data_IF_672223301856
#
_entry.id   IF_672223301856
#
_cell.length_a   1.000
_cell.length_b   1.000
_cell.length_c   1.000
_cell.angle_alpha   90.00
_cell.angle_beta   90.00
_cell.angle_gamma   90.00
#
_symmetry.space_group_name_H-M   'P 1'
#
loop_
_entity.id
_entity.type
_entity.pdbx_description
1 polymer ?
#
# COMPACT_ATOMS: atom_id res chain seq x y z
N UNK A 1 -0.08 14.64 -0.68
CA UNK A 1 1.14 14.51 -1.94
C UNK A 1 1.13 14.81 -2.97
N UNK A 2 1.87 15.43 -3.98
CA UNK A 2 1.78 16.33 -5.46
C UNK A 2 2.95 15.24 -6.39
N UNK A 3 2.53 15.82 -7.92
CA UNK A 3 3.43 15.33 -8.50
C UNK A 3 4.73 16.48 -8.55
N UNK A 4 5.88 16.12 -8.53
CA UNK A 4 7.00 17.51 -8.11
C UNK A 4 6.76 18.91 -9.06
N UNK A 5 6.03 18.45 -10.34
CA UNK A 5 5.70 19.86 -11.15
C UNK A 5 4.65 20.90 -10.52
N UNK A 6 4.07 20.45 -9.70
CA UNK A 6 3.33 21.43 -9.14
C UNK A 6 3.31 21.44 -7.50
N UNK A 7 4.80 21.27 -7.27
CA UNK A 7 5.15 21.92 -5.49
C UNK A 7 5.82 23.16 -5.59
N UNK A 8 5.41 23.86 -4.70
CA UNK A 8 6.04 25.13 -4.35
C UNK A 8 6.98 25.21 -3.40
N UNK A 9 7.80 26.26 -3.37
CA UNK A 9 9.13 26.45 -2.04
C UNK A 9 8.26 25.85 -1.05
N UNK A 10 7.30 26.83 -0.76
CA UNK A 10 6.79 27.00 0.35
C UNK A 10 6.16 25.20 0.33
N UNK A 11 5.83 24.21 -0.21
CA UNK A 11 5.42 23.05 -0.02
C UNK A 11 6.75 22.16 0.52
N UNK A 12 7.85 22.80 -0.33
CA UNK A 12 8.97 21.93 0.04
C UNK A 12 9.33 22.50 1.56
N UNK A 13 9.16 23.98 2.12
CA UNK A 13 9.78 24.43 3.00
C UNK A 13 8.96 24.01 4.19
N UNK A 14 7.51 23.34 4.07
CA UNK A 14 6.32 22.85 4.93
C UNK A 14 6.88 20.89 5.52
N UNK A 15 7.51 20.78 4.66
CA UNK A 15 8.16 19.40 4.60
C UNK A 15 9.29 19.35 5.56
N UNK A 16 10.35 20.24 5.23
CA UNK A 16 11.40 20.64 6.05
C UNK A 16 11.30 20.08 7.20
N UNK A 17 10.03 21.71 7.05
CA UNK A 17 10.06 21.96 8.91
C UNK A 17 9.19 20.98 9.66
N UNK A 18 8.45 20.02 8.91
CA UNK A 18 7.57 18.94 9.72
C UNK A 18 8.72 18.05 9.94
N UNK A 19 10.11 17.82 9.56
CA UNK A 19 10.82 16.73 9.99
C UNK A 19 12.14 16.94 10.53
N UNK A 20 11.94 15.84 11.66
CA UNK A 20 13.26 15.97 12.69
C UNK A 20 14.44 15.35 11.80
N UNK A 21 15.63 15.37 12.36
CA UNK A 21 16.59 14.61 11.50
C UNK A 21 17.29 13.82 13.01
N UNK A 22 16.90 12.50 13.32
CA UNK A 22 17.17 11.82 14.65
C UNK A 22 18.72 11.31 14.63
N UNK A 23 18.99 11.28 14.99
CA UNK A 23 20.53 10.52 15.22
C UNK A 23 20.41 8.76 15.36
N UNK A 24 21.13 8.19 14.46
CA UNK A 24 20.97 7.27 14.38
C UNK A 24 20.60 6.07 15.81
N UNK A 25 19.92 4.89 16.22
CA UNK A 25 20.42 3.83 16.99
C UNK A 25 21.69 3.11 16.81
N UNK A 26 22.64 3.72 17.95
CA UNK A 26 24.05 2.62 17.39
C UNK A 26 23.68 1.41 17.68
N UNK A 27 22.87 0.65 18.72
CA UNK A 27 22.62 -1.03 18.52
C UNK A 27 22.49 -1.28 17.17
N UNK A 28 21.58 -0.71 16.58
CA UNK A 28 21.31 -0.83 15.63
C UNK A 28 22.15 -0.39 14.33
N UNK A 29 22.93 0.72 14.26
CA UNK A 29 23.44 1.67 13.45
C UNK A 29 24.66 1.70 13.68
N UNK A 30 25.62 0.80 14.09
CA UNK A 30 26.51 1.41 14.23
C UNK A 30 27.46 2.56 13.89
N UNK A 31 27.69 2.38 12.45
CA UNK A 31 28.35 3.70 11.49
C UNK A 31 27.32 4.76 11.99
N UNK A 32 26.93 5.13 12.18
CA UNK A 32 25.43 6.18 12.62
C UNK A 32 24.75 6.59 11.53
N UNK A 33 24.40 8.21 10.98
CA UNK A 33 23.66 8.54 10.02
C UNK A 33 22.64 9.33 11.36
N UNK A 34 21.31 9.43 10.21
CA UNK A 34 20.03 10.80 10.72
C UNK A 34 19.07 10.17 10.04
N UNK A 35 17.78 9.65 10.87
CA UNK A 35 16.98 8.92 10.02
C UNK A 35 15.63 10.71 10.34
N UNK A 36 14.95 10.42 9.36
CA UNK A 36 14.06 11.45 8.95
C UNK A 36 12.71 11.11 10.01
N UNK A 37 12.82 11.71 10.77
CA UNK A 37 11.28 11.39 11.89
C UNK A 37 10.52 12.67 11.56
N UNK A 38 9.42 11.99 10.81
CA UNK A 38 8.13 13.24 10.93
C UNK A 38 6.52 12.08 10.98
N UNK A 39 5.88 12.89 11.30
CA UNK A 39 4.22 12.33 11.66
C UNK A 39 3.14 12.63 10.61
N UNK A 40 2.57 11.62 9.87
CA UNK A 40 1.62 12.39 8.67
C UNK A 40 0.60 12.38 10.01
N UNK A 41 0.07 13.73 9.77
CA UNK A 41 -1.65 14.76 10.45
C UNK A 41 -2.27 14.66 9.60
N UNK A 42 -2.28 14.57 8.23
CA UNK A 42 -3.16 14.73 7.51
C UNK A 42 -4.12 13.57 7.34
N UNK A 43 -5.28 13.70 7.12
CA UNK A 43 -6.51 12.39 6.67
C UNK A 43 -6.65 12.99 5.57
N UNK A 44 -5.68 11.78 4.49
CA UNK A 44 -5.89 11.84 3.07
C UNK A 44 -6.29 9.92 2.56
N UNK A 45 -6.71 9.82 1.12
CA UNK A 45 -6.74 9.04 0.87
C UNK A 45 -5.61 8.26 0.38
N UNK A 46 -5.32 7.06 0.63
CA UNK A 46 -3.85 6.17 0.22
C UNK A 46 -3.96 4.92 -0.09
N UNK A 47 -3.81 4.27 -0.97
CA UNK A 47 -3.50 2.74 -1.46
C UNK A 47 -2.02 2.31 -1.03
N UNK A 48 -2.36 1.63 -0.10
CA UNK A 48 -0.94 0.35 -0.14
C UNK A 48 -0.90 -0.84 -0.64
N UNK A 49 -0.40 -1.05 -1.36
CA UNK A 49 0.29 -1.83 -2.12
C UNK A 49 1.73 -3.07 -1.80
N UNK A 50 1.63 -4.74 -2.09
CA UNK A 50 2.74 -5.62 -2.48
C UNK A 50 2.79 -6.18 -3.80
N UNK A 51 3.98 -6.32 -4.07
CA UNK A 51 4.17 -7.28 -5.01
C UNK A 51 4.99 -8.29 -4.15
N UNK A 52 4.36 -9.62 -4.06
CA UNK A 52 5.15 -10.74 -3.66
C UNK A 52 5.48 -11.82 -4.45
N UNK A 53 6.60 -12.57 -4.71
CA UNK A 53 6.94 -13.72 -5.66
C UNK A 53 6.23 -15.32 -4.68
N UNK A 54 5.53 -16.12 -5.25
CA UNK A 54 5.35 -17.37 -4.48
C UNK A 54 5.45 -18.13 -5.39
N UNK A 55 6.62 -19.02 -5.15
CA UNK A 55 7.01 -20.45 -5.58
C UNK A 55 6.06 -20.85 -6.52
N UNK A 56 6.28 -21.22 -7.64
CA UNK A 56 4.72 -21.91 -8.61
C UNK A 56 3.71 -21.09 -9.07
N UNK A 57 3.92 -20.20 -8.63
CA UNK A 57 2.57 -19.22 -9.10
C UNK A 57 3.19 -18.04 -9.57
N UNK A 58 4.18 -17.13 -9.46
CA UNK A 58 4.72 -16.15 -9.74
C UNK A 58 4.63 -14.71 -9.08
N UNK A 59 4.70 -13.77 -9.48
CA UNK A 59 4.21 -12.62 -8.54
C UNK A 59 2.79 -12.24 -8.84
N UNK A 60 2.62 -11.93 -7.44
CA UNK A 60 1.53 -11.58 -7.15
C UNK A 60 1.06 -10.03 -6.66
N UNK A 61 0.35 -9.43 -6.70
CA UNK A 61 0.25 -8.24 -6.38
C UNK A 61 -1.41 -8.18 -5.14
N UNK A 62 -0.91 -7.22 -3.71
CA UNK A 62 -2.08 -7.16 -3.08
C UNK A 62 -2.09 -5.52 -2.88
N UNK A 63 -2.90 -4.97 -2.67
CA UNK A 63 -3.76 -3.48 -2.90
C UNK A 63 -4.96 -3.73 -1.52
N UNK A 64 -4.49 -2.27 -0.54
CA UNK A 64 -5.35 -2.04 0.63
C UNK A 64 -5.65 -0.52 0.04
N UNK A 65 -6.55 -0.53 -0.03
CA UNK A 65 -7.39 1.38 -0.01
C UNK A 65 -7.51 1.55 1.18
N UNK A 66 -7.52 3.19 1.68
CA UNK A 66 -8.26 3.16 2.96
C UNK A 66 -7.16 4.79 3.02
N UNK A 67 -7.23 5.03 4.50
CA UNK A 67 -6.99 6.74 4.96
C UNK A 67 -6.01 6.78 5.75
N UNK A 68 -5.30 7.61 5.94
CA UNK A 68 -4.16 7.93 6.57
C UNK A 68 -4.98 8.44 7.91
N UNK A 69 -4.76 8.67 9.41
CA UNK A 69 -5.53 9.03 10.22
C UNK A 69 -4.75 9.85 11.26
N UNK A 70 -5.12 11.00 12.08
CA UNK A 70 -4.31 11.89 12.58
C UNK A 70 -5.22 11.16 14.33
N UNK A 71 -4.76 10.81 15.20
CA UNK A 71 -4.90 10.25 16.24
C UNK A 71 -4.34 11.47 17.42
N UNK A 72 -5.24 11.69 18.29
CA UNK A 72 -5.27 12.92 19.72
C UNK A 72 -4.01 12.26 19.62
N UNK A 73 -2.88 13.24 20.40
CA UNK A 73 -1.45 13.46 20.71
C UNK A 73 -1.26 12.78 21.71
N UNK A 74 -2.34 12.39 22.97
CA UNK A 74 -1.55 11.51 24.11
C UNK A 74 -2.06 10.19 23.79
N UNK A 75 -2.49 9.68 22.59
CA UNK A 75 -2.65 8.11 22.34
C UNK A 75 -1.57 7.87 21.36
N UNK A 76 -1.35 8.94 20.32
CA UNK A 76 0.12 8.57 19.36
C UNK A 76 1.11 8.61 20.10
N UNK A 77 1.46 9.45 21.08
CA UNK A 77 2.61 9.80 22.05
C UNK A 77 3.10 8.13 22.35
N UNK A 78 1.93 7.63 22.86
CA UNK A 78 1.73 6.60 24.17
C UNK A 78 2.27 5.68 22.88
N UNK A 79 2.31 5.41 21.85
CA UNK A 79 2.12 3.96 21.05
C UNK A 79 3.29 4.45 20.86
N UNK A 80 3.81 5.51 19.98
CA UNK A 80 5.36 5.82 19.19
C UNK A 80 6.35 5.72 20.18
N UNK A 81 6.89 6.41 21.21
CA UNK A 81 7.20 6.15 22.05
C UNK A 81 7.32 4.88 22.50
N UNK A 82 6.69 3.73 22.13
CA UNK A 82 7.09 2.76 22.71
C UNK A 82 7.31 1.46 21.24
N UNK A 83 7.59 1.98 20.30
CA UNK A 83 7.76 1.33 19.05
C UNK A 83 8.90 1.95 18.58
N UNK A 84 9.53 3.04 17.52
CA UNK A 84 10.64 3.91 17.66
C UNK A 84 10.46 5.10 17.12
N UNK A 85 10.46 6.02 17.97
CA UNK A 85 10.20 7.39 18.01
C UNK A 85 10.88 8.27 16.93
N UNK A 86 12.23 8.08 16.63
CA UNK A 86 13.06 8.21 15.60
C UNK A 86 13.12 7.83 14.12
N UNK A 87 11.62 7.18 13.68
CA UNK A 87 11.10 6.81 12.73
C UNK A 87 9.77 7.23 12.28
N UNK A 88 9.84 7.71 10.95
CA UNK A 88 8.73 8.60 10.49
C UNK A 88 7.48 7.60 10.58
N UNK A 89 6.58 8.07 10.91
CA UNK A 89 4.92 7.72 11.52
C UNK A 89 3.71 7.91 10.70
N UNK A 90 3.05 6.90 9.90
CA UNK A 90 1.79 6.92 9.35
C UNK A 90 0.69 5.79 10.00
N UNK A 91 -0.33 6.51 10.56
CA UNK A 91 -1.66 5.87 11.27
C UNK A 91 -2.44 5.68 9.65
N UNK A 92 -2.42 4.15 9.29
CA UNK A 92 -3.59 3.55 8.34
C UNK A 92 -4.66 2.77 8.72
N UNK A 93 -5.76 3.46 8.19
CA UNK A 93 -7.16 2.73 8.57
C UNK A 93 -7.31 2.22 7.00
N UNK A 94 -7.36 0.57 6.89
CA UNK A 94 -7.82 0.52 5.21
C UNK A 94 -9.79 0.54 5.45
N UNK A 95 -10.10 0.39 4.21
CA UNK A 95 -11.39 0.51 4.14
C UNK A 95 -11.85 -0.72 3.92
N UNK A 96 -12.67 -1.21 5.04
CA UNK A 96 -13.55 -2.59 5.47
C UNK A 96 -14.24 -2.84 3.97
N UNK A 97 -14.89 -4.00 3.91
CA UNK A 97 -16.02 -4.43 2.59
C UNK A 97 -16.80 -5.35 3.32
N UNK A 98 -16.80 -5.97 4.75
CA UNK A 98 -17.14 -7.22 5.69
C UNK A 98 -17.09 -8.44 4.98
N UNK A 99 -16.04 -8.74 4.01
CA UNK A 99 -15.98 -10.03 3.42
C UNK A 99 -14.39 -10.19 3.39
N UNK A 100 -14.31 -11.49 3.29
CA UNK A 100 -12.66 -12.08 3.25
C UNK A 100 -11.66 -11.74 4.05
N UNK A 101 -10.22 -11.28 3.55
CA UNK A 101 -9.77 -10.66 4.22
C UNK A 101 -9.74 -8.73 4.40
N UNK A 102 -10.57 -8.52 3.79
CA UNK A 102 -11.39 -6.73 4.34
C UNK A 102 -12.64 -7.21 5.44
N UNK A 103 -12.86 -7.77 6.09
CA UNK A 103 -13.44 -7.78 6.96
C UNK A 103 -13.48 -7.45 8.46
N UNK A 104 -12.53 -7.08 8.73
CA UNK A 104 -11.37 -6.27 9.68
C UNK A 104 -10.11 -6.03 9.65
N UNK A 105 -9.61 -5.12 10.30
CA UNK A 105 -8.27 -4.15 10.24
C UNK A 105 -7.01 -5.45 10.40
N UNK A 106 -7.45 -6.30 11.34
CA UNK A 106 -6.46 -7.34 11.24
C UNK A 106 -7.01 -8.07 10.77
N UNK A 107 -7.63 -8.72 10.03
CA UNK A 107 -7.52 -9.70 8.59
C UNK A 107 -6.94 -8.70 8.00
N UNK A 108 -6.91 -7.43 7.36
CA UNK A 108 -5.93 -7.10 6.54
C UNK A 108 -4.52 -6.99 6.42
N UNK A 109 -3.98 -6.87 7.77
CA UNK A 109 -2.55 -6.92 8.63
C UNK A 109 -2.41 -8.75 8.11
N UNK A 110 -3.11 -9.76 9.03
CA UNK A 110 -2.68 -10.99 8.84
C UNK A 110 -2.93 -11.69 7.47
N UNK A 111 -3.59 -10.96 6.16
CA UNK A 111 -3.16 -11.66 4.96
C UNK A 111 -2.58 -11.02 4.45
N UNK A 112 -1.56 -9.74 5.26
CA UNK A 112 -0.40 -9.33 4.28
C UNK A 112 1.28 -9.89 4.15
N UNK A 113 1.24 -10.03 2.98
CA UNK A 113 2.33 -11.11 2.66
C UNK A 113 3.45 -10.89 2.93
N UNK A 114 3.97 -9.44 3.17
CA UNK A 114 5.25 -9.04 3.72
C UNK A 114 5.29 -8.13 4.69
N UNK A 115 6.80 -8.09 5.64
CA UNK A 115 6.90 -6.98 6.70
C UNK A 115 6.84 -5.50 5.91
N UNK A 116 6.57 -5.15 4.19
CA UNK A 116 6.76 -4.17 3.72
C UNK A 116 5.25 -4.12 3.40
N UNK A 117 4.95 -2.96 3.01
CA UNK A 117 4.44 -1.80 1.93
C UNK A 117 4.80 -0.88 1.55
N UNK A 118 4.16 0.14 0.35
CA UNK A 118 4.16 1.01 0.00
C UNK A 118 3.05 1.60 0.02
N UNK A 119 3.03 2.67 0.75
CA UNK A 119 1.59 3.50 0.22
C UNK A 119 1.81 5.12 -0.58
N UNK A 120 0.97 4.65 -1.44
CA UNK A 120 0.94 6.16 -2.70
C UNK A 120 -0.75 6.61 -2.46
N UNK A 121 -0.32 8.26 -2.49
CA UNK A 121 -1.39 9.42 -2.64
C UNK A 121 -2.78 8.79 -3.18
N UNK A 122 -3.95 8.55 -2.62
CA UNK A 122 -5.20 8.83 -3.68
C UNK A 122 -5.11 7.02 -3.62
N UNK A 123 -6.76 6.84 -4.09
CA UNK A 123 -7.06 5.74 -4.23
C UNK A 123 -7.19 5.12 -5.53
N UNK A 124 -5.85 4.13 -5.91
CA UNK A 124 -5.64 4.61 -7.19
C UNK A 124 -5.49 2.65 -7.30
N UNK A 125 -6.23 1.48 -6.46
CA UNK A 125 -6.53 0.60 -7.05
C UNK A 125 -6.88 0.27 -8.45
N UNK A 126 -7.32 0.86 -8.77
CA UNK A 126 -8.18 0.57 -9.86
C UNK A 126 -7.45 0.44 -11.52
N UNK A 127 -6.63 1.56 -10.85
CA UNK A 127 -5.72 1.59 -12.17
C UNK A 127 -4.39 0.15 -12.00
N UNK A 128 -4.42 0.09 -10.35
CA UNK A 128 -3.21 -1.21 -10.01
C UNK A 128 -3.33 -2.23 -10.60
N UNK A 129 -4.75 -2.41 -11.05
CA UNK A 129 -5.66 -3.86 -11.33
C UNK A 129 -5.48 -3.54 -12.88
N UNK A 130 -5.79 -2.59 -13.41
CA UNK A 130 -5.32 -2.56 -14.64
C UNK A 130 -4.45 -2.57 -15.19
N UNK A 131 -3.08 -2.15 -14.65
CA UNK A 131 -1.95 -2.36 -14.97
C UNK A 131 -1.47 -3.94 -15.01
N UNK A 132 -1.55 -4.71 -13.42
CA UNK A 132 -1.89 -5.95 -12.92
C UNK A 132 -2.09 -6.58 -14.26
N UNK A 133 -3.91 -6.54 -14.48
CA UNK A 133 -3.75 -7.18 -15.49
C UNK A 133 -3.12 -7.32 -16.92
N UNK A 134 -2.30 -6.29 -17.68
CA UNK A 134 -1.73 -5.89 -18.59
C UNK A 134 -0.31 -6.51 -18.09
N UNK A 135 0.07 -6.51 -16.91
CA UNK A 135 1.28 -7.57 -17.17
C UNK A 135 1.12 -8.71 -16.56
N UNK A 136 0.00 -9.51 -16.44
CA UNK A 136 -0.13 -11.13 -16.46
C UNK A 136 0.27 -11.03 -14.78
N UNK A 137 0.05 -10.22 -13.49
CA UNK A 137 0.30 -10.55 -12.41
C UNK A 137 -1.05 -10.34 -12.09
N UNK A 138 -1.33 -11.49 -11.27
CA UNK A 138 -2.75 -11.93 -10.53
C UNK A 138 -2.60 -11.23 -9.20
N UNK A 139 -4.17 -10.28 -8.73
CA UNK A 139 -4.19 -9.45 -7.91
C UNK A 139 -4.83 -10.52 -6.67
N UNK A 140 -4.04 -10.52 -5.41
CA UNK A 140 -4.36 -11.67 -4.49
C UNK A 140 -5.17 -11.07 -3.63
N UNK A 141 -5.06 -9.89 -3.63
CA UNK A 141 -5.98 -9.53 -2.40
C UNK A 141 -6.07 -7.72 -2.67
N UNK A 142 -7.36 -7.69 -2.68
CA UNK A 142 -8.40 -6.26 -2.86
C UNK A 142 -9.15 -5.72 -2.00
N UNK A 143 -9.56 -4.34 -1.86
CA UNK A 143 -10.70 -3.80 -1.26
C UNK A 143 -11.48 -2.98 -2.37
N UNK A 144 -10.90 -2.63 -4.29
CA UNK A 144 -11.03 -1.99 -4.98
C UNK A 144 -12.86 -2.59 -5.76
N UNK A 145 -13.65 -1.87 -5.23
CA UNK A 145 -15.25 -1.85 -5.99
C UNK A 145 -15.10 -3.11 -7.34
N UNK A 146 -16.13 -3.84 -7.24
CA UNK A 146 -16.12 -4.56 -8.08
C UNK A 146 -16.51 -3.79 -9.49
N UNK A 147 -17.20 -3.27 -9.57
CA UNK A 147 -17.41 -1.91 -10.91
C UNK A 147 -16.35 -1.25 -11.61
N UNK A 148 -15.28 -0.99 -10.23
CA UNK A 148 -14.26 -0.80 -10.76
C UNK A 148 -13.37 -1.41 -11.87
N UNK A 149 -13.33 -2.18 -11.49
CA UNK A 149 -12.97 -3.03 -12.06
C UNK A 149 -12.12 -3.50 -13.40
N UNK A 150 -11.38 -3.20 -13.98
CA UNK A 150 -11.28 -3.13 -15.41
C UNK A 150 -10.19 -3.97 -16.47
N UNK A 151 -10.01 -4.70 -16.60
CA UNK A 151 -9.26 -6.02 -17.46
C UNK A 151 -9.78 -6.41 -19.10
N UNK A 152 -8.66 -6.49 -19.47
CA UNK A 152 -8.71 -7.12 -21.40
C UNK A 152 -9.39 -7.96 -21.24
N UNK A 153 -10.61 -7.27 -22.09
CA UNK A 153 -12.16 -8.26 -22.55
C UNK A 153 -11.87 -9.96 -22.01
N UNK A 154 -10.89 -10.39 -22.84
CA UNK A 154 -10.75 -11.48 -22.95
C UNK A 154 -10.80 -12.16 -21.29
N UNK A 155 -10.18 -11.62 -20.20
CA UNK A 155 -10.76 -11.75 -18.87
C UNK A 155 -12.10 -12.93 -18.61
N UNK A 156 -13.13 -12.04 -18.90
CA UNK A 156 -14.58 -12.51 -18.97
C UNK A 156 -14.69 -14.31 -19.46
N UNK A 157 -13.51 -14.28 -20.65
CA UNK A 157 -13.95 -15.58 -20.96
C UNK A 157 -13.44 -16.86 -20.13
N UNK A 158 -12.71 -16.24 -18.95
CA UNK A 158 -12.11 -17.38 -18.17
C UNK A 158 -13.44 -17.22 -16.82
N UNK A 159 -13.80 -16.59 -16.78
CA UNK A 159 -15.11 -16.54 -15.90
C UNK A 159 -15.83 -14.83 -15.46
N UNK A 160 -16.80 -15.17 -15.09
CA UNK A 160 -17.73 -13.71 -14.83
C UNK A 160 -18.08 -13.53 -13.18
N UNK A 161 -17.99 -14.93 -12.39
CA UNK A 161 -18.39 -14.87 -11.35
C UNK A 161 -17.70 -14.55 -10.44
N UNK A 162 -16.24 -15.23 -10.41
CA UNK A 162 -15.87 -15.69 -9.67
C UNK A 162 -14.04 -14.69 -10.42
N UNK A 163 -13.97 -13.50 -10.06
CA UNK A 163 -13.26 -12.89 -10.91
C UNK A 163 -11.79 -12.69 -10.17
N UNK A 164 -11.65 -13.34 -8.90
CA UNK A 164 -10.20 -13.81 -8.02
C UNK A 164 -9.72 -14.66 -9.21
N UNK A 165 -10.40 -15.97 -9.50
CA UNK A 165 -10.24 -17.06 -9.95
C UNK A 165 -10.11 -17.15 -11.10
N UNK A 166 -11.09 -16.25 -12.32
CA UNK A 166 -10.66 -15.85 -13.28
C UNK A 166 -9.50 -15.02 -13.72
N UNK A 167 -8.67 -13.94 -12.85
CA UNK A 167 -7.75 -13.17 -13.00
C UNK A 167 -6.66 -14.24 -12.80
N UNK A 168 -6.22 -14.94 -11.63
CA UNK A 168 -5.22 -15.91 -12.03
C UNK A 168 -5.55 -17.38 -12.85
N UNK A 169 -6.26 -17.73 -13.62
CA UNK A 169 -6.37 -18.18 -14.59
C UNK A 169 -5.98 -17.77 -15.86
N UNK A 170 -6.37 -16.62 -16.37
CA UNK A 170 -5.98 -15.61 -17.88
C UNK A 170 -4.73 -15.51 -17.38
N UNK A 171 -4.00 -14.84 -15.92
CA UNK A 171 -2.52 -14.74 -15.66
C UNK A 171 -1.97 -15.51 -16.18
N UNK A 172 -1.91 -17.24 -15.55
CA UNK A 172 -1.03 -18.47 -15.72
C UNK A 172 -1.46 -18.70 -17.42
N UNK A 173 -2.71 -17.95 -17.65
CA UNK A 173 -2.64 -18.88 -19.33
C UNK A 173 -2.00 -18.10 -20.74
N UNK A 174 -1.69 -16.55 -20.22
CA UNK A 174 -1.07 -15.70 -21.32
C UNK A 174 0.19 -15.89 -20.49
N UNK A 175 0.46 -16.01 -19.03
CA UNK A 175 1.95 -15.92 -18.48
C UNK A 175 2.62 -14.13 -18.83
N UNK A 176 4.00 -14.19 -19.01
CA UNK A 176 4.33 -12.58 -18.83
C UNK A 176 4.88 -12.60 -20.08
N UNK A 177 4.98 -11.36 -20.13
CA UNK A 177 5.14 -10.17 -21.79
C UNK A 177 6.15 -10.50 -22.27
N UNK A 178 7.21 -10.45 -21.13
CA UNK A 178 8.26 -10.75 -22.26
C UNK A 178 9.30 -12.39 -21.49
N UNK A 179 9.76 -12.95 -22.16
CA UNK A 179 10.48 -14.36 -22.30
C UNK A 179 11.49 -14.42 -23.12
#
# INVERSE_FOLDING_TARGET
>A
MKPFWEMSDKDIDACLSATDWCRANYEYFRGGGFSSHFRCTAEMPVTMLRVNIVEGVGPVLQIAEGWTANLPDDIHTTIDRRTDPTWPTTWFVPRLTGEGAFKDVYSVMANWGANHGVTVYGHVGADLITLASMLRIPVALHNVPQEQIYRPHAWAAFGTKDTEAADFAACKHYGPLYR
#
